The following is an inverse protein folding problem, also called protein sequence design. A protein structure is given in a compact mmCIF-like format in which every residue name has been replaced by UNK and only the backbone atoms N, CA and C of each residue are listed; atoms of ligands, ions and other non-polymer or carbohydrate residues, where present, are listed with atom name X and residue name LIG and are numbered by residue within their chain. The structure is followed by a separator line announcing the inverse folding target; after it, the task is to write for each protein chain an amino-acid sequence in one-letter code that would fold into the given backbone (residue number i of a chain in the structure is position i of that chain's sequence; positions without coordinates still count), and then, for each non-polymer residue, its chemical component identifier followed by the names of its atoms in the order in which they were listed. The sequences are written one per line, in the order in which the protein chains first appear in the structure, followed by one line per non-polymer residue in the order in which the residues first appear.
data_IF_566639907464
#
_entry.id   IF_566639907464
#
_cell.length_a   1.000
_cell.length_b   1.000
_cell.length_c   1.000
_cell.angle_alpha   90.00
_cell.angle_beta   90.00
_cell.angle_gamma   90.00
#
_symmetry.space_group_name_H-M   'P 1'
#
loop_
_entity.id
_entity.type
_entity.pdbx_description
1 polymer ?
#
# COMPACT_ATOMS: atom_id res chain seq x y z
N UNK A 1 14.90 34.37 30.06
CA UNK A 1 14.26 33.90 28.85
C UNK A 1 15.68 32.83 28.05
N UNK A 2 16.40 32.58 28.64
CA UNK A 2 17.47 31.35 28.01
C UNK A 2 16.76 30.22 28.34
N UNK A 3 16.30 30.03 29.31
CA UNK A 3 15.94 28.39 29.50
C UNK A 3 14.73 28.35 29.27
N UNK A 4 13.52 29.23 28.54
CA UNK A 4 12.56 29.11 28.12
C UNK A 4 12.87 28.76 26.22
N UNK A 5 13.64 29.27 25.66
CA UNK A 5 14.16 28.92 24.20
C UNK A 5 14.66 27.74 24.06
N UNK A 6 15.56 27.45 25.32
CA UNK A 6 16.08 25.54 25.24
C UNK A 6 14.73 24.40 25.37
N UNK A 7 13.97 25.08 26.15
CA UNK A 7 13.00 23.66 26.86
C UNK A 7 11.95 24.25 25.21
N UNK A 8 11.90 24.75 24.51
CA UNK A 8 11.31 25.14 22.72
C UNK A 8 11.96 24.04 21.78
N UNK A 9 13.11 24.47 21.89
CA UNK A 9 13.90 24.00 21.01
C UNK A 9 14.00 22.07 21.68
N UNK A 10 14.11 21.96 22.42
CA UNK A 10 14.24 20.85 23.27
C UNK A 10 12.70 20.17 22.80
N UNK A 11 12.05 20.45 22.61
CA UNK A 11 9.83 20.19 22.36
C UNK A 11 10.50 19.77 20.84
N UNK A 12 10.55 20.43 19.71
CA UNK A 12 10.55 20.84 18.58
C UNK A 12 11.61 19.36 17.96
N UNK A 13 12.44 19.56 18.77
CA UNK A 13 13.64 17.95 18.53
C UNK A 13 12.55 16.66 19.03
N UNK A 14 12.00 16.72 20.11
CA UNK A 14 10.89 16.02 20.57
C UNK A 14 9.72 15.27 19.53
N UNK A 15 9.27 16.20 18.74
CA UNK A 15 7.94 16.26 18.18
C UNK A 15 8.49 15.51 16.29
N UNK A 16 10.00 15.30 16.40
CA UNK A 16 10.69 15.36 14.86
C UNK A 16 10.81 13.36 15.44
N UNK A 17 10.97 13.18 16.92
CA UNK A 17 11.42 11.80 17.82
C UNK A 17 10.06 10.85 17.88
N UNK A 18 9.52 10.50 16.00
CA UNK A 18 8.09 9.46 16.58
C UNK A 18 9.41 8.39 16.03
N UNK A 19 9.71 7.70 16.84
CA UNK A 19 10.34 6.42 16.76
C UNK A 19 8.57 5.19 16.56
N UNK A 20 9.04 5.27 14.79
CA UNK A 20 8.46 3.66 14.13
C UNK A 20 9.55 3.42 13.79
N UNK A 21 10.07 2.07 14.23
CA UNK A 21 11.21 1.36 13.61
C UNK A 21 10.06 0.59 12.55
N UNK A 22 9.57 1.39 11.44
CA UNK A 22 9.00 0.29 11.01
C UNK A 22 10.03 0.22 9.58
N UNK A 23 9.70 -0.99 9.69
CA UNK A 23 11.22 -1.77 9.09
C UNK A 23 10.35 -2.41 7.90
N UNK A 24 10.51 -1.82 6.47
CA UNK A 24 9.97 -2.16 5.08
C UNK A 24 10.68 -2.60 3.94
N UNK A 25 10.47 -2.80 2.95
CA UNK A 25 10.85 -3.37 1.88
C UNK A 25 9.92 -3.12 0.66
N UNK A 26 10.14 -2.40 -0.58
CA UNK A 26 9.87 -2.66 -1.71
C UNK A 26 10.80 -2.78 -2.72
N UNK A 27 10.12 -3.69 -3.54
CA UNK A 27 11.03 -3.98 -4.63
C UNK A 27 10.15 -3.86 -5.92
N UNK A 28 9.81 -3.21 -6.89
CA UNK A 28 9.30 -3.48 -8.32
C UNK A 28 10.15 -4.83 -9.32
N UNK A 29 8.97 -5.71 -9.16
CA UNK A 29 9.37 -6.63 -10.48
C UNK A 29 9.04 -6.93 -11.64
N UNK A 30 8.93 -5.44 -12.27
CA UNK A 30 8.22 -5.38 -13.67
C UNK A 30 7.48 -4.31 -13.39
N UNK A 31 7.33 -3.68 -14.76
CA UNK A 31 6.41 -2.30 -14.97
C UNK A 31 5.35 -1.61 -14.13
N UNK A 32 4.80 -2.79 -14.25
CA UNK A 32 3.17 -2.75 -13.62
C UNK A 32 2.86 -3.90 -12.54
N UNK A 33 4.23 -4.53 -11.94
CA UNK A 33 4.10 -5.49 -10.63
C UNK A 33 5.85 -4.94 -9.33
N UNK A 34 4.43 -5.26 -8.54
CA UNK A 34 5.61 -4.80 -7.16
C UNK A 34 5.56 -6.05 -5.81
N UNK A 35 6.47 -5.57 -4.96
CA UNK A 35 6.96 -7.03 -3.90
C UNK A 35 6.58 -5.87 -2.74
N UNK A 36 5.99 -5.98 -1.77
CA UNK A 36 5.86 -5.28 -0.57
C UNK A 36 6.31 -6.15 0.80
N UNK A 37 6.98 -5.25 1.46
CA UNK A 37 7.07 -6.34 3.09
C UNK A 37 7.06 -5.60 3.77
N UNK A 38 6.37 -5.60 4.99
CA UNK A 38 6.48 -5.28 6.21
C UNK A 38 6.82 -6.08 7.44
N UNK A 39 7.65 -5.59 7.94
CA UNK A 39 7.39 -5.89 9.35
C UNK A 39 6.63 -5.86 10.58
N UNK A 40 6.40 -7.01 11.48
CA UNK A 40 5.13 -6.67 11.84
C UNK A 40 5.41 -7.70 13.40
N UNK A 41 5.05 -7.09 14.56
CA UNK A 41 5.04 -7.59 16.11
C UNK A 41 3.95 -8.23 16.38
N UNK A 42 2.61 -7.93 16.11
CA UNK A 42 1.11 -8.29 15.99
C UNK A 42 1.11 -9.85 15.61
N UNK A 43 0.51 -10.55 16.03
CA UNK A 43 0.19 -12.23 15.74
C UNK A 43 -0.99 -11.41 14.90
N UNK A 44 -0.93 -12.29 13.80
CA UNK A 44 -1.77 -12.20 12.70
C UNK A 44 -2.90 -13.05 13.16
N UNK A 45 -4.12 -12.83 13.46
CA UNK A 45 -5.24 -13.50 13.59
C UNK A 45 -6.05 -13.61 12.31
N UNK A 46 -6.65 -14.92 12.23
CA UNK A 46 -7.63 -14.76 11.25
C UNK A 46 -7.97 -13.75 10.47
N UNK A 47 -8.72 -13.22 11.40
CA UNK A 47 -9.34 -11.76 11.29
C UNK A 47 -8.72 -10.44 11.42
N UNK A 48 -7.34 -10.31 11.29
CA UNK A 48 -6.73 -9.03 10.95
C UNK A 48 -6.65 -8.38 10.18
N UNK A 49 -7.93 -8.19 9.10
CA UNK A 49 -8.29 -7.48 8.37
C UNK A 49 -8.57 -5.75 8.80
N UNK A 50 -7.93 -5.72 10.32
CA UNK A 50 -8.79 -4.27 11.04
C UNK A 50 -7.48 -3.04 10.35
N UNK A 51 -7.04 -2.51 11.30
CA UNK A 51 -6.84 -1.25 11.73
C UNK A 51 -5.44 -1.19 11.00
N UNK A 52 -4.98 -2.47 11.41
CA UNK A 52 -2.82 -2.98 11.36
C UNK A 52 -3.35 -3.26 9.56
N UNK A 53 -3.72 -3.88 9.30
CA UNK A 53 -4.02 -3.82 7.55
C UNK A 53 -4.60 -3.01 6.99
N UNK A 54 -5.42 -2.21 7.48
CA UNK A 54 -5.74 -0.93 6.84
C UNK A 54 -4.06 0.44 7.03
N UNK A 55 -3.44 0.10 8.00
CA UNK A 55 -2.02 1.09 7.72
C UNK A 55 -1.08 0.17 6.51
N UNK A 56 -1.22 -0.44 7.12
CA UNK A 56 -0.42 -1.35 5.98
C UNK A 56 -1.14 -1.41 4.89
N UNK A 57 -1.87 -1.09 4.00
CA UNK A 57 -2.44 -0.34 3.09
C UNK A 57 -1.94 0.56 2.25
N UNK A 58 -1.71 1.74 3.40
CA UNK A 58 -1.91 3.17 3.04
C UNK A 58 -0.24 3.06 3.11
N UNK A 59 0.44 2.65 4.01
CA UNK A 59 2.04 2.20 3.98
C UNK A 59 2.32 1.64 2.38
N UNK A 60 1.81 0.80 1.68
CA UNK A 60 2.02 0.57 -0.17
C UNK A 60 1.75 2.03 -1.00
N UNK A 61 0.57 2.39 -0.50
CA UNK A 61 -0.16 3.40 -1.50
C UNK A 61 1.35 4.67 -1.06
N UNK A 62 2.09 4.82 -0.17
CA UNK A 62 2.76 6.00 -0.30
C UNK A 62 4.06 5.44 -0.71
N UNK A 63 4.62 3.96 -0.63
CA UNK A 63 5.85 3.39 -1.16
C UNK A 63 5.25 3.23 -3.10
N UNK A 64 4.34 3.11 -3.16
CA UNK A 64 3.94 2.88 -4.69
C UNK A 64 3.98 4.09 -5.14
N UNK A 65 3.80 5.77 -4.50
CA UNK A 65 3.64 6.84 -5.15
C UNK A 65 5.07 7.72 -4.66
N UNK A 66 5.77 6.56 -3.83
CA UNK A 66 7.43 7.38 -3.85
C UNK A 66 8.44 6.54 -5.00
N UNK A 67 8.06 5.42 -5.27
CA UNK A 67 8.70 4.97 -6.22
C UNK A 67 8.45 5.34 -7.63
N UNK A 68 6.52 6.06 -7.86
CA UNK A 68 6.17 6.41 -8.79
C UNK A 68 5.37 5.37 -10.00
N UNK A 69 5.10 4.69 -9.68
CA UNK A 69 4.36 3.44 -10.18
C UNK A 69 2.68 3.37 -9.81
N UNK A 70 2.06 2.45 -10.27
CA UNK A 70 0.57 2.36 -10.04
C UNK A 70 -0.86 3.81 -9.79
N UNK A 71 -0.20 4.58 -10.81
CA UNK A 71 -0.62 6.15 -10.17
C UNK A 71 -2.52 5.99 -10.43
N UNK A 72 -3.04 5.02 -11.11
CA UNK A 72 -4.28 4.58 -11.34
C UNK A 72 -5.08 3.90 -10.59
N UNK A 73 -3.85 3.49 -9.29
CA UNK A 73 -4.19 2.37 -8.54
C UNK A 73 -3.47 1.01 -8.64
N UNK A 74 -3.86 -0.26 -7.83
CA UNK A 74 -2.94 -1.43 -7.50
C UNK A 74 -4.18 -2.48 -6.85
N UNK A 75 -3.73 -3.98 -7.59
CA UNK A 75 -4.44 -5.14 -6.43
C UNK A 75 -3.47 -5.79 -5.94
N UNK A 76 -3.57 -6.35 -4.81
CA UNK A 76 -2.84 -7.03 -3.98
C UNK A 76 -3.55 -8.30 -4.44
N UNK A 77 -2.25 -9.22 -5.25
CA UNK A 77 -2.75 -10.72 -5.64
C UNK A 77 -2.80 -11.70 -4.51
N UNK A 78 -1.53 -11.18 -3.49
CA UNK A 78 -1.35 -12.46 -2.25
C UNK A 78 -0.26 -11.49 -1.47
N UNK A 79 -1.22 -11.97 0.13
CA UNK A 79 -0.70 -11.56 0.88
C UNK A 79 0.05 -13.11 1.91
N UNK A 80 0.87 -13.11 2.40
CA UNK A 80 1.66 -14.30 3.22
C UNK A 80 2.14 -13.10 4.29
N UNK A 81 1.81 -14.00 5.56
CA UNK A 81 2.73 -14.07 6.47
C UNK A 81 4.34 -14.84 6.68
N UNK A 82 5.27 -14.21 6.95
CA UNK A 82 6.10 -15.06 7.32
C UNK A 82 7.05 -14.90 8.52
N UNK A 83 6.62 -16.44 9.70
CA UNK A 83 6.91 -16.08 10.91
C UNK A 83 8.66 -15.78 10.94
N UNK A 84 9.41 -14.84 11.78
CA UNK A 84 10.61 -14.69 12.40
C UNK A 84 10.99 -15.95 13.29
N UNK A 85 12.08 -16.45 12.17
CA UNK A 85 12.84 -17.66 13.09
C UNK A 85 13.42 -17.35 13.70
N UNK A 86 12.35 -17.44 15.20
CA UNK A 86 12.66 -17.58 16.64
C UNK A 86 12.42 -18.32 17.72
N UNK A 87 12.42 -19.71 17.83
CA UNK A 87 11.93 -20.39 18.78
C UNK A 87 10.60 -20.11 19.51
N UNK A 88 10.30 -20.71 20.80
CA UNK A 88 8.92 -20.64 21.58
C UNK A 88 8.72 -19.14 21.66
N UNK A 89 9.05 -18.47 21.38
CA UNK A 89 9.03 -16.74 21.95
C UNK A 89 9.01 -15.87 20.48
N UNK A 90 8.84 -16.43 19.48
CA UNK A 90 9.07 -15.72 18.67
C UNK A 90 7.93 -14.67 18.48
N UNK A 91 7.38 -13.86 18.69
CA UNK A 91 6.51 -12.82 18.51
C UNK A 91 6.58 -11.90 17.31
N UNK A 92 6.50 -12.03 16.21
CA UNK A 92 6.76 -11.41 15.21
C UNK A 92 6.86 -12.02 13.58
N UNK A 93 7.03 -11.58 12.37
CA UNK A 93 7.23 -11.54 11.13
C UNK A 93 6.91 -10.82 10.24
N UNK A 94 7.25 -10.89 9.13
CA UNK A 94 6.89 -10.28 8.12
C UNK A 94 5.60 -10.75 7.13
N UNK A 95 4.92 -9.23 6.78
CA UNK A 95 3.77 -9.66 6.01
C UNK A 95 4.59 -9.26 4.36
N UNK A 96 4.61 -10.15 3.68
CA UNK A 96 4.69 -10.06 1.90
C UNK A 96 3.38 -9.74 1.31
N UNK A 97 3.52 -8.90 0.39
CA UNK A 97 2.32 -8.09 -0.43
C UNK A 97 3.16 -8.88 -1.34
N UNK A 98 2.78 -9.33 -2.86
CA UNK A 98 2.50 -9.37 -4.27
C UNK A 98 1.28 -8.75 -4.87
N UNK A 99 1.76 -7.43 -6.05
CA UNK A 99 0.68 -6.76 -6.32
C UNK A 99 0.97 -6.50 -7.79
N UNK A 100 0.16 -5.77 -8.58
CA UNK A 100 0.43 -5.14 -9.88
C UNK A 100 -0.84 -3.81 -10.12
N UNK A 101 -0.42 -2.82 -10.89
CA UNK A 101 -1.11 -1.80 -11.34
C UNK A 101 -1.77 -1.91 -11.57
N UNK A 102 -3.43 -1.32 -11.64
CA UNK A 102 -4.52 -1.23 -12.51
C UNK A 102 -3.91 -0.65 -13.78
N UNK A 103 -3.95 -1.18 -15.07
CA UNK A 103 -3.91 -1.02 -16.00
C UNK A 103 -4.96 0.06 -16.49
N UNK A 104 -5.05 0.81 -17.09
CA UNK A 104 -6.28 1.19 -17.99
C UNK A 104 -6.56 0.65 -18.82
N UNK A 105 -7.37 -0.54 -18.69
CA UNK A 105 -8.00 -1.00 -20.15
C UNK A 105 -8.88 -0.20 -20.77
N UNK A 106 -8.28 0.45 -21.94
CA UNK A 106 -9.09 1.14 -23.43
C UNK A 106 -10.51 0.88 -23.13
N UNK A 107 -11.35 2.08 -22.78
CA UNK A 107 -12.50 1.39 -23.00
C UNK A 107 -13.34 0.99 -24.09
N UNK A 108 -14.11 0.10 -24.04
CA UNK A 108 -14.62 -1.34 -24.98
C UNK A 108 -14.94 -0.14 -26.09
N UNK A 109 -14.55 -0.17 -27.77
CA UNK A 109 -15.52 0.30 -28.68
C UNK A 109 -17.07 0.25 -28.60
N UNK A 110 -16.75 1.68 -28.07
CA UNK A 110 -18.13 2.02 -28.36
C UNK A 110 -19.06 2.00 -30.02
N UNK A 111 -20.10 0.29 -29.99
CA UNK A 111 -20.28 -0.54 -31.24
C UNK A 111 -21.90 1.03 -31.04
N UNK A 112 -21.59 1.75 -32.05
CA UNK A 112 -22.66 2.74 -32.70
C UNK A 112 -23.51 1.87 -33.41
N UNK A 113 -24.49 0.92 -33.04
CA UNK A 113 -25.78 0.44 -33.50
C UNK A 113 -26.20 1.95 -34.89
N UNK A 114 -25.59 1.51 -36.12
CA UNK A 114 -26.26 2.47 -36.66
C UNK A 114 -27.68 1.98 -36.90
N UNK A 115 -28.93 2.72 -36.63
CA UNK A 115 -30.22 2.91 -36.57
C UNK A 115 -30.54 3.35 -37.60
N UNK A 116 -31.07 2.39 -39.29
CA UNK A 116 -31.34 2.47 -39.87
C UNK A 116 -32.86 2.78 -39.83
N UNK A 117 -32.98 4.24 -40.25
CA UNK A 117 -34.08 4.94 -40.20
C UNK A 117 -35.12 4.28 -41.65
N UNK A 118 -35.76 3.43 -41.43
CA UNK A 118 -36.77 3.04 -42.89
C UNK A 118 -37.87 4.45 -42.88
N UNK A 119 -37.86 4.99 -43.93
CA UNK A 119 -38.71 5.95 -44.10
C UNK A 119 -39.96 5.01 -44.68
N UNK A 120 -40.47 5.10 -44.25
CA UNK A 120 -42.09 4.59 -44.55
C UNK A 120 -42.99 5.63 -45.61
N UNK A 121 -42.72 5.80 -47.15
CA UNK A 121 -43.83 6.06 -47.69
C UNK A 121 -44.61 5.49 -48.45
N UNK A 122 -45.78 5.56 -47.66
CA UNK A 122 -47.36 5.76 -48.77
C UNK A 122 -48.91 5.67 -47.71
#
# INVERSE_FOLDING_TARGET
MRLRVLALLCLLVLIGCRGTTRYEGFAATGPAAFLYSAHSNTVMTENDDGEAERSRRDWIVDALKFHGMCPDGYVIDTRRFVPDAVGPFGNGGDILYAGHCLTELPPPPVVVKKQKEEIFEK
#
